data_IF_169433171439
#
_entry.id   IF_169433171439
#
_cell.length_a   1.000
_cell.length_b   1.000
_cell.length_c   1.000
_cell.angle_alpha   90.00
_cell.angle_beta   90.00
_cell.angle_gamma   90.00
#
_symmetry.space_group_name_H-M   'P 1'
#
loop_
_entity.id
_entity.type
_entity.pdbx_description
1 polymer ?
#
# COMPACT_ATOMS: atom_id res chain seq x y z
N UNK A 1 3.57 3.75 25.99
CA UNK A 1 2.43 4.63 25.30
C UNK A 1 2.46 4.53 24.01
N UNK A 2 1.26 4.63 23.18
CA UNK A 2 1.04 4.27 21.66
C UNK A 2 1.14 5.81 21.60
N UNK A 3 1.73 6.05 20.53
CA UNK A 3 1.64 6.84 19.20
C UNK A 3 1.30 7.42 18.09
N UNK A 4 0.73 6.77 17.51
CA UNK A 4 -0.36 6.40 16.44
C UNK A 4 -0.64 4.78 15.92
N UNK A 5 -1.72 4.77 15.59
CA UNK A 5 -1.80 3.90 14.64
C UNK A 5 -1.14 3.89 13.44
N UNK A 6 -1.48 2.66 12.79
CA UNK A 6 -0.38 2.93 11.01
C UNK A 6 -1.69 1.47 10.01
N UNK A 7 -1.24 1.57 9.04
CA UNK A 7 -1.79 1.20 7.96
C UNK A 7 -1.14 0.74 6.72
N UNK A 8 -2.04 -0.65 6.40
CA UNK A 8 -0.85 -1.01 5.04
C UNK A 8 -0.44 -0.01 4.10
N UNK A 9 0.76 0.54 3.74
CA UNK A 9 1.21 1.58 2.74
C UNK A 9 2.08 2.51 3.58
N UNK A 10 1.71 2.76 4.91
CA UNK A 10 2.67 3.76 5.72
C UNK A 10 3.79 3.34 5.25
N UNK A 11 4.84 4.47 5.41
CA UNK A 11 6.34 4.35 5.28
C UNK A 11 6.70 5.84 6.28
N UNK A 12 8.21 4.66 6.67
CA UNK A 12 8.06 6.39 8.19
C UNK A 12 10.12 5.55 7.85
N UNK A 13 10.70 6.60 8.45
CA UNK A 13 11.94 6.46 8.62
C UNK A 13 12.88 5.81 9.37
N UNK A 14 13.40 4.42 8.77
CA UNK A 14 14.19 3.55 10.11
C UNK A 14 15.50 4.17 10.62
N UNK A 15 15.20 4.50 11.53
CA UNK A 15 16.37 4.72 12.97
C UNK A 15 17.03 4.05 13.43
N UNK A 16 16.80 2.70 13.56
CA UNK A 16 17.20 1.63 13.88
C UNK A 16 16.58 0.57 14.65
N UNK A 17 17.10 -1.01 15.19
CA UNK A 17 16.70 -2.41 15.86
C UNK A 17 16.78 -1.97 17.23
N UNK A 18 15.89 -2.51 17.72
CA UNK A 18 15.50 -3.07 19.07
C UNK A 18 15.27 -4.22 19.49
N UNK A 19 15.56 -5.36 19.54
CA UNK A 19 14.99 -6.54 20.09
C UNK A 19 14.35 -7.07 18.49
N UNK A 20 12.94 -6.96 18.71
CA UNK A 20 11.75 -7.49 17.84
C UNK A 20 11.20 -6.47 17.40
N UNK A 21 11.77 -5.16 17.18
CA UNK A 21 11.12 -3.97 16.91
C UNK A 21 11.91 -2.84 16.12
N UNK A 22 11.55 -2.44 14.76
CA UNK A 22 11.86 -1.31 14.33
C UNK A 22 11.92 -0.07 15.23
N UNK A 23 12.86 1.05 15.19
CA UNK A 23 12.41 2.35 16.05
C UNK A 23 12.40 3.26 14.58
N UNK A 24 11.49 4.05 14.40
CA UNK A 24 10.94 4.92 13.24
C UNK A 24 10.82 6.13 13.60
N UNK A 25 11.48 6.90 12.82
CA UNK A 25 10.86 8.87 12.66
C UNK A 25 9.94 8.81 12.31
N UNK A 26 9.17 9.72 12.70
CA UNK A 26 7.91 10.28 11.97
C UNK A 26 7.99 11.49 11.16
N UNK A 27 7.40 12.29 10.25
CA UNK A 27 7.83 13.78 9.78
C UNK A 27 7.77 14.88 10.78
N UNK A 28 6.76 14.72 11.52
CA UNK A 28 6.85 15.24 12.75
C UNK A 28 8.12 15.42 13.54
N UNK A 29 8.70 14.67 13.91
CA UNK A 29 9.97 14.67 14.72
C UNK A 29 9.35 13.57 15.64
N UNK A 30 8.36 12.56 15.72
CA UNK A 30 7.95 11.51 17.07
C UNK A 30 9.10 10.36 16.15
N UNK A 31 9.18 10.18 17.63
CA UNK A 31 9.92 8.38 17.74
C UNK A 31 8.86 7.46 18.31
N UNK A 32 8.92 6.30 16.92
CA UNK A 32 7.89 4.97 17.76
C UNK A 32 8.87 4.06 17.38
N UNK A 33 8.08 2.83 17.98
CA UNK A 33 8.71 1.27 17.62
C UNK A 33 7.09 0.32 17.03
N UNK A 34 7.93 -0.16 15.95
CA UNK A 34 7.13 -1.36 15.14
C UNK A 34 7.85 -2.43 15.15
N UNK A 35 6.64 -3.15 15.47
CA UNK A 35 7.33 -5.06 15.39
C UNK A 35 7.87 -5.05 13.77
N UNK A 36 8.53 -5.64 14.44
CA UNK A 36 9.26 -6.73 12.84
C UNK A 36 8.46 -7.42 11.85
N UNK A 37 7.72 -7.73 12.94
CA UNK A 37 6.39 -8.88 11.49
C UNK A 37 5.15 -7.63 11.29
N UNK A 38 4.96 -7.05 11.35
CA UNK A 38 4.24 -6.01 10.91
C UNK A 38 4.62 -4.84 10.27
N UNK A 39 5.89 -5.00 9.67
CA UNK A 39 6.89 -3.99 8.80
C UNK A 39 8.01 -4.40 8.44
N UNK A 40 8.64 -4.07 7.04
CA UNK A 40 9.62 -4.76 6.34
C UNK A 40 10.41 -3.33 5.60
N UNK A 41 11.65 -3.30 5.93
CA UNK A 41 12.38 -2.43 5.14
C UNK A 41 11.86 -2.18 3.54
N UNK A 42 12.07 -1.12 3.09
CA UNK A 42 11.75 -1.19 1.90
C UNK A 42 12.22 -1.32 0.77
N UNK A 43 13.94 -1.50 1.29
CA UNK A 43 14.94 -1.98 -0.16
C UNK A 43 14.71 -4.17 0.01
N UNK A 44 14.33 -4.55 1.41
CA UNK A 44 13.90 -6.11 1.47
C UNK A 44 12.22 -6.04 0.94
N UNK A 45 11.34 -5.02 0.59
CA UNK A 45 9.77 -5.01 -0.06
C UNK A 45 10.18 -5.09 -1.29
N UNK A 46 11.39 -4.15 -1.91
CA UNK A 46 11.85 -3.71 -3.21
C UNK A 46 11.89 -5.05 -3.86
N UNK A 47 12.71 -5.90 -3.16
CA UNK A 47 13.59 -7.09 -3.85
C UNK A 47 12.67 -8.36 -3.79
N UNK A 48 11.83 -8.69 -2.57
CA UNK A 48 10.73 -9.54 -2.55
C UNK A 48 9.53 -9.59 -3.09
N UNK A 49 8.90 -8.41 -3.60
CA UNK A 49 7.94 -8.01 -3.98
C UNK A 49 7.49 -8.46 -5.23
N UNK A 50 6.53 -9.50 -5.46
CA UNK A 50 6.05 -10.03 -7.14
C UNK A 50 5.21 -9.33 -7.97
N UNK A 51 5.49 -8.91 -8.55
CA UNK A 51 4.48 -8.24 -9.37
C UNK A 51 4.14 -9.11 -10.57
N UNK A 52 2.79 -9.59 -9.86
CA UNK A 52 2.16 -10.63 -11.29
C UNK A 52 0.63 -10.57 -11.35
N UNK A 53 -0.63 -11.01 -12.12
CA UNK A 53 -1.65 -10.76 -12.48
C UNK A 53 -2.07 -11.51 -11.29
N UNK A 54 -1.28 -12.70 -10.59
CA UNK A 54 -2.00 -13.05 -9.99
C UNK A 54 -1.93 -12.70 -8.41
N UNK A 55 -0.68 -12.35 -8.05
CA UNK A 55 -0.19 -12.18 -7.04
C UNK A 55 -1.32 -10.05 -6.76
N UNK A 56 -1.45 -9.38 -7.76
CA UNK A 56 -2.18 -8.61 -7.66
C UNK A 56 -3.74 -8.76 -6.89
N UNK A 57 -4.07 -9.56 -7.54
CA UNK A 57 -5.45 -10.24 -7.56
C UNK A 57 -5.56 -10.63 -5.64
N UNK A 58 -4.16 -11.28 -5.61
CA UNK A 58 -3.87 -11.84 -4.42
C UNK A 58 -4.29 -10.65 -3.26
N UNK A 59 -3.49 -9.58 -3.06
CA UNK A 59 -3.91 -8.72 -2.96
C UNK A 59 -4.78 -8.01 -2.45
N UNK A 60 -5.66 -7.60 -3.66
CA UNK A 60 -6.57 -7.20 -3.38
C UNK A 60 -7.86 -7.64 -3.35
N UNK A 61 -7.79 -9.03 -3.22
CA UNK A 61 -8.90 -10.16 -2.02
C UNK A 61 -8.68 -9.59 -0.53
N UNK A 62 -7.48 -9.40 -0.10
CA UNK A 62 -7.43 -9.07 0.94
C UNK A 62 -8.41 -7.74 1.84
N UNK A 63 -8.46 -7.00 0.92
CA UNK A 63 -9.82 -6.13 1.35
C UNK A 63 -11.12 -6.26 0.86
N UNK A 64 -11.56 -7.68 0.62
CA UNK A 64 -12.96 -7.73 0.80
C UNK A 64 -13.83 -7.36 1.58
N UNK A 65 -14.94 -6.95 1.73
CA UNK A 65 -15.84 -6.33 3.29
C UNK A 65 -15.13 -5.41 3.60
N UNK A 66 -14.05 -4.83 3.51
CA UNK A 66 -14.01 -3.58 3.61
C UNK A 66 -14.79 -1.83 3.10
N UNK A 67 -15.66 -1.21 3.95
CA UNK A 67 -16.30 -0.23 3.25
C UNK A 67 -16.22 0.16 2.46
N UNK A 68 -16.66 0.25 1.21
CA UNK A 68 -16.63 1.77 0.47
C UNK A 68 -17.18 2.87 0.78
N UNK A 69 -16.34 4.07 0.67
CA UNK A 69 -15.75 5.01 0.93
C UNK A 69 -15.74 6.33 -0.06
N UNK A 70 -16.17 7.12 -0.58
CA UNK A 70 -15.76 8.00 -0.91
C UNK A 70 -14.74 8.98 -0.97
N UNK A 71 -13.54 8.88 -1.48
CA UNK A 71 -12.07 9.37 -1.31
C UNK A 71 -11.52 8.16 -0.79
N UNK A 72 -11.92 7.39 -0.34
CA UNK A 72 -11.02 6.08 0.45
C UNK A 72 -9.96 5.70 -0.23
N UNK A 73 -8.41 5.50 0.36
CA UNK A 73 -7.63 5.44 -0.62
C UNK A 73 -6.45 4.00 0.68
N UNK A 74 -7.05 3.77 1.40
CA UNK A 74 -5.94 2.85 2.71
C UNK A 74 -7.34 1.78 3.34
N UNK A 75 -6.60 0.89 3.74
CA UNK A 75 -7.40 0.06 4.49
C UNK A 75 -8.76 0.07 5.61
N UNK A 76 -8.83 1.18 5.78
CA UNK A 76 -9.72 2.01 6.64
C UNK A 76 -11.18 1.84 6.00
N UNK A 77 -10.87 2.71 4.68
CA UNK A 77 -12.17 3.02 3.84
C UNK A 77 -11.68 3.02 2.29
N UNK A 78 -12.15 2.41 1.22
CA UNK A 78 -11.86 2.60 -0.17
C UNK A 78 -12.84 2.78 -1.35
N UNK A 79 -12.64 3.83 -1.73
CA UNK A 79 -13.30 3.45 -3.33
C UNK A 79 -12.85 3.01 -4.66
N UNK A 80 -13.53 3.05 -5.64
CA UNK A 80 -13.09 2.16 -6.91
C UNK A 80 -11.95 2.45 -7.42
N UNK A 81 -11.29 3.78 -7.74
CA UNK A 81 -9.52 3.92 -7.82
C UNK A 81 -8.95 3.78 -6.54
N UNK A 82 -9.21 3.74 -5.47
CA UNK A 82 -8.64 4.26 -4.08
C UNK A 82 -7.97 2.32 -4.28
N UNK A 83 -9.21 2.02 -4.06
CA UNK A 83 -8.85 -0.06 -3.99
C UNK A 83 -7.83 -0.41 -4.96
N UNK A 84 -8.01 0.03 -6.71
CA UNK A 84 -7.10 -0.12 -7.51
C UNK A 84 -5.59 0.80 -7.41
N UNK A 85 -5.59 1.65 -6.69
CA UNK A 85 -4.42 2.50 -6.48
C UNK A 85 -3.47 2.06 -5.53
N UNK A 86 -4.22 1.80 -4.27
CA UNK A 86 -3.65 0.60 -2.95
C UNK A 86 -2.94 -0.50 -3.49
N UNK A 87 -3.74 -1.38 -4.12
CA UNK A 87 -2.98 -2.50 -4.63
C UNK A 87 -2.00 -2.39 -5.43
N UNK A 88 -2.05 -1.55 -6.20
CA UNK A 88 -1.15 -1.27 -7.00
C UNK A 88 0.14 -1.04 -6.50
N UNK A 89 -0.05 0.51 -5.57
CA UNK A 89 1.06 0.71 -5.11
C UNK A 89 1.79 -0.21 -3.95
N UNK A 90 1.26 -0.99 -3.43
CA UNK A 90 1.93 -2.35 -2.75
C UNK A 90 2.51 -2.97 -3.72
N UNK A 91 2.41 -3.44 -4.76
CA UNK A 91 3.11 -3.88 -5.94
C UNK A 91 4.46 -2.54 -6.98
N UNK A 92 5.03 -1.85 -5.77
CA UNK A 92 5.62 -0.69 -6.25
C UNK A 92 5.03 0.43 -7.54
N UNK A 93 3.90 0.17 -8.64
CA UNK A 93 3.19 0.95 -9.57
C UNK A 93 2.39 1.78 -8.27
N UNK A 94 3.15 3.64 -8.97
CA UNK A 94 1.86 4.13 -8.98
C UNK A 94 0.81 4.85 -9.68
N UNK A 95 -0.24 4.62 -9.34
CA UNK A 95 -1.56 5.08 -9.72
C UNK A 95 -1.69 6.43 -9.98
N UNK A 96 -2.41 7.18 -10.89
CA UNK A 96 -3.14 8.47 -11.07
C UNK A 96 -4.43 7.87 -9.64
N UNK A 97 -5.11 9.11 -8.90
CA UNK A 97 -5.97 8.94 -7.82
C UNK A 97 -7.41 8.70 -8.32
N UNK A 98 -7.65 9.37 -9.51
CA UNK A 98 -8.96 9.29 -10.44
C UNK A 98 -9.39 7.88 -11.33
N UNK A 99 -10.33 7.51 -11.51
CA UNK A 99 -10.82 6.20 -12.43
C UNK A 99 -10.64 7.14 -13.55
N UNK A 100 -10.96 8.27 -14.07
CA UNK A 100 -10.95 8.98 -15.45
C UNK A 100 -9.53 9.33 -15.89
N UNK A 101 -8.55 9.32 -14.70
CA UNK A 101 -7.24 9.20 -15.08
C UNK A 101 -6.28 8.04 -15.18
N UNK A 102 -6.76 7.12 -14.61
CA UNK A 102 -6.65 5.82 -14.81
C UNK A 102 -6.61 5.38 -16.11
N UNK A 103 -7.69 5.46 -16.65
CA UNK A 103 -7.86 4.49 -17.72
C UNK A 103 -7.13 5.22 -18.99
N UNK A 104 -6.66 6.58 -18.94
CA UNK A 104 -5.55 7.06 -20.17
C UNK A 104 -4.07 6.85 -20.16
N UNK A 105 -4.11 5.93 -19.19
CA UNK A 105 -2.78 4.66 -18.64
C UNK A 105 -2.72 3.20 -19.47
N UNK A 106 -1.53 2.99 -19.34
CA UNK A 106 -1.15 1.31 -19.66
C UNK A 106 -1.08 1.16 -21.17
N UNK A 107 -1.21 -0.01 -21.53
CA UNK A 107 -1.83 -0.31 -23.24
C UNK A 107 -3.88 -0.49 -23.86
N UNK A 108 -4.35 0.12 -23.83
CA UNK A 108 -5.56 -0.33 -24.08
C UNK A 108 -5.93 -1.64 -24.36
N UNK A 109 -6.88 -2.39 -23.76
CA UNK A 109 -7.28 -3.52 -24.20
C UNK A 109 -8.80 -3.47 -24.62
N UNK A 110 -8.93 -4.09 -25.67
CA UNK A 110 -10.55 -4.11 -26.77
C UNK A 110 -11.14 -5.41 -25.90
N UNK A 111 -12.80 -5.32 -26.65
CA UNK A 111 -13.59 -6.20 -26.33
C UNK A 111 -12.68 -7.87 -26.93
N UNK A 112 -11.96 -7.96 -27.86
CA UNK A 112 -10.94 -8.86 -28.79
C UNK A 112 -9.98 -9.42 -27.74
N UNK A 113 -9.53 -8.34 -26.75
CA UNK A 113 -8.09 -9.02 -25.95
C UNK A 113 -6.94 -8.11 -26.73
N UNK A 114 -7.11 -7.68 -28.09
CA UNK A 114 -5.88 -7.02 -28.39
C UNK A 114 -5.27 -5.42 -27.94
#
# INVERSE_FOLDING_TARGET
>A
QTVSDLVIGDMLVLKGEKGRFYRVGYPDGREAYIRQSDAKELKKWLQEMELTPKSIVRVARQFMGIPYVWGGTSFKGLDCSGLTKLVYFLHGVILQRDASQQVLTGRPVDDNGN
#
